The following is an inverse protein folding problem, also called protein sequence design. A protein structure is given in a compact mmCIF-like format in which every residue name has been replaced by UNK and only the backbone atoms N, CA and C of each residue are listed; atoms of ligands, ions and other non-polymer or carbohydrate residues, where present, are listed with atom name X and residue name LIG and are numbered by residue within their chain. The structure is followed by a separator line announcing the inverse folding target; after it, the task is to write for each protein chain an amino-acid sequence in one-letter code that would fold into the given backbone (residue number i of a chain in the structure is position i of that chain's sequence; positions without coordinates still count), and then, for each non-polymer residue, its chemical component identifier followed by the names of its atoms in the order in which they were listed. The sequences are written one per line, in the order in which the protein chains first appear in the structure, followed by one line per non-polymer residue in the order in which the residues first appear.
data_IF_967970269853
#
_entry.id   IF_967970269853
#
_cell.length_a   1.000
_cell.length_b   1.000
_cell.length_c   1.000
_cell.angle_alpha   90.00
_cell.angle_beta   90.00
_cell.angle_gamma   90.00
#
_symmetry.space_group_name_H-M   'P 1'
#
loop_
_entity.id
_entity.type
_entity.pdbx_description
1 polymer ?
#
# COMPACT_ATOMS: atom_id res chain seq x y z
N UNK A 1 -1.79 29.11 41.91
CA UNK A 1 -1.14 28.94 40.80
C UNK A 1 0.62 28.22 40.39
N UNK A 2 0.24 26.77 40.90
CA UNK A 2 1.70 25.75 40.16
C UNK A 2 1.60 25.64 39.45
N UNK A 3 3.39 26.28 39.04
CA UNK A 3 3.85 26.25 37.16
C UNK A 3 4.33 25.02 36.79
N UNK A 4 3.93 24.29 36.36
CA UNK A 4 4.26 22.64 35.41
C UNK A 4 5.32 22.96 34.80
N UNK A 5 6.54 22.58 35.46
CA UNK A 5 7.92 22.32 34.48
C UNK A 5 7.87 21.14 33.83
N UNK A 6 8.12 21.30 32.14
CA UNK A 6 8.05 20.18 31.41
C UNK A 6 9.54 19.94 31.29
N UNK A 7 10.36 18.67 31.31
CA UNK A 7 11.72 18.66 30.89
C UNK A 7 11.86 18.90 29.46
N UNK A 8 13.08 19.67 29.10
CA UNK A 8 13.48 20.39 27.83
C UNK A 8 14.06 18.47 27.04
N UNK A 9 13.37 18.20 26.44
CA UNK A 9 14.09 17.04 25.38
C UNK A 9 15.12 17.95 24.59
N UNK A 10 16.06 17.45 25.18
CA UNK A 10 17.62 17.09 23.97
C UNK A 10 17.58 15.66 23.72
N UNK A 11 18.34 15.80 22.51
CA UNK A 11 18.84 15.03 21.29
C UNK A 11 19.82 14.22 22.21
N UNK A 12 20.88 14.41 22.93
CA UNK A 12 21.35 13.93 23.73
C UNK A 12 20.94 13.13 25.35
N UNK A 13 19.82 13.06 25.77
CA UNK A 13 19.53 12.53 26.58
C UNK A 13 18.88 11.21 25.98
N UNK A 14 18.41 10.32 24.65
CA UNK A 14 18.12 9.37 24.18
C UNK A 14 19.04 8.33 24.03
N UNK A 15 19.71 8.47 24.03
CA UNK A 15 21.28 7.92 24.00
C UNK A 15 21.77 7.21 24.47
N UNK A 16 21.78 8.08 25.70
CA UNK A 16 22.35 7.19 27.10
C UNK A 16 21.54 5.89 28.23
N UNK A 17 20.18 5.45 27.59
CA UNK A 17 19.39 4.52 28.42
C UNK A 17 18.98 3.34 27.30
N UNK A 18 20.42 2.37 26.63
CA UNK A 18 19.90 1.58 26.05
C UNK A 18 20.98 0.05 26.64
N UNK A 19 21.54 -0.19 27.21
CA UNK A 19 21.90 -1.28 28.49
C UNK A 19 21.30 -2.22 27.77
N UNK A 20 22.34 -3.71 27.61
CA UNK A 20 22.02 -4.97 26.85
C UNK A 20 21.12 -5.99 27.80
N UNK A 21 20.26 -6.09 26.63
CA UNK A 21 20.08 -8.14 27.04
C UNK A 21 19.99 -8.22 25.84
N UNK A 22 21.52 -9.10 25.75
CA UNK A 22 21.90 -9.73 24.79
C UNK A 22 21.31 -11.38 25.24
N UNK A 23 19.95 -11.70 24.77
CA UNK A 23 18.88 -12.77 24.69
C UNK A 23 19.16 -13.88 23.45
N UNK A 24 20.14 -14.80 23.06
CA UNK A 24 20.01 -15.46 21.93
C UNK A 24 18.97 -15.89 21.76
N UNK A 25 17.92 -15.78 21.07
CA UNK A 25 16.90 -16.65 20.70
C UNK A 25 17.00 -16.88 18.90
N UNK A 26 17.19 -18.10 18.84
CA UNK A 26 17.20 -18.53 17.36
C UNK A 26 16.16 -18.58 16.96
N UNK A 27 15.48 -17.38 16.52
CA UNK A 27 14.06 -17.19 15.92
C UNK A 27 14.21 -17.86 14.38
N UNK A 28 13.94 -18.16 13.70
CA UNK A 28 13.78 -18.79 12.47
C UNK A 28 13.02 -17.64 11.61
N UNK A 29 14.31 -17.43 10.80
CA UNK A 29 14.21 -16.07 9.82
C UNK A 29 12.90 -15.86 9.14
N UNK A 30 12.46 -16.91 9.41
CA UNK A 30 10.88 -16.69 8.42
C UNK A 30 9.72 -16.54 8.68
N UNK A 31 10.10 -15.59 9.84
CA UNK A 31 8.73 -14.84 10.39
C UNK A 31 8.46 -13.68 11.01
N UNK A 32 9.96 -12.67 10.07
CA UNK A 32 9.60 -11.98 9.94
C UNK A 32 9.59 -11.16 8.41
N UNK A 33 8.38 -10.64 7.58
CA UNK A 33 8.07 -10.43 6.43
C UNK A 33 9.10 -9.55 5.63
N UNK A 34 9.43 -9.88 4.65
CA UNK A 34 10.53 -9.43 3.86
C UNK A 34 10.24 -7.65 3.80
N UNK A 35 11.10 -6.75 4.46
CA UNK A 35 11.25 -5.45 3.84
C UNK A 35 11.96 -5.42 2.69
N UNK A 36 11.33 -5.22 1.67
CA UNK A 36 11.86 -5.30 0.07
C UNK A 36 12.50 -4.19 0.03
N UNK A 37 12.51 -2.92 0.52
CA UNK A 37 13.99 -1.88 0.73
C UNK A 37 15.38 -2.30 1.22
N UNK A 38 15.22 -3.71 1.78
CA UNK A 38 16.25 -3.95 2.76
C UNK A 38 16.72 -5.40 2.60
N UNK A 39 16.28 -6.19 2.36
CA UNK A 39 15.94 -7.94 2.49
C UNK A 39 15.89 -8.53 0.75
N UNK A 40 17.34 -8.39 0.77
CA UNK A 40 17.53 -9.36 -0.84
C UNK A 40 16.98 -10.44 -1.05
N UNK A 41 16.31 -10.59 -2.40
CA UNK A 41 15.58 -11.13 -2.99
C UNK A 41 16.37 -12.43 -3.36
N UNK A 42 16.20 -13.66 -2.67
CA UNK A 42 16.45 -15.10 -3.05
C UNK A 42 16.18 -15.11 -4.49
N UNK A 43 17.76 -15.74 -5.12
CA UNK A 43 17.72 -16.07 -6.75
C UNK A 43 18.33 -17.20 -6.91
N UNK A 44 17.88 -18.13 -7.31
CA UNK A 44 18.82 -19.86 -7.25
C UNK A 44 19.71 -19.65 -5.71
N UNK A 45 19.22 -19.84 -4.75
CA UNK A 45 19.55 -19.99 -3.48
C UNK A 45 20.95 -19.08 -3.28
N UNK A 46 21.00 -17.85 -3.96
CA UNK A 46 22.01 -17.21 -3.72
C UNK A 46 21.31 -15.57 -3.05
N UNK A 47 21.19 -15.18 -2.16
CA UNK A 47 20.52 -13.51 -1.99
C UNK A 47 21.16 -12.90 -2.77
N UNK A 48 20.40 -12.30 -3.41
CA UNK A 48 20.64 -10.86 -4.76
C UNK A 48 19.92 -9.37 -4.20
N UNK A 49 20.66 -8.54 -3.75
CA UNK A 49 20.12 -7.33 -3.81
C UNK A 49 20.71 -6.59 -4.69
N UNK A 50 19.69 -5.47 -5.54
CA UNK A 50 20.05 -4.78 -6.45
C UNK A 50 20.72 -3.44 -5.66
N UNK A 51 21.12 -3.66 -4.25
CA UNK A 51 21.78 -2.13 -4.07
C UNK A 51 23.38 -2.19 -4.22
N UNK A 52 23.56 -0.87 -4.80
CA UNK A 52 24.85 -0.50 -5.41
C UNK A 52 25.79 -0.23 -4.32
N UNK A 53 25.02 0.22 -3.09
CA UNK A 53 26.02 0.98 -2.09
C UNK A 53 25.27 0.60 -0.60
N UNK A 54 26.62 -0.04 0.03
CA UNK A 54 25.85 -0.64 1.51
C UNK A 54 24.84 0.48 2.12
N UNK A 55 23.95 0.31 2.82
CA UNK A 55 22.97 1.04 4.02
C UNK A 55 24.17 1.38 5.47
N UNK A 56 23.88 2.47 5.31
CA UNK A 56 25.20 3.02 6.72
C UNK A 56 23.68 2.90 8.01
N UNK A 57 22.41 3.43 7.39
CA UNK A 57 21.81 3.08 8.64
C UNK A 57 20.47 2.18 7.77
N UNK A 58 19.27 2.00 8.73
CA UNK A 58 18.06 0.47 8.66
C UNK A 58 17.41 1.62 9.21
N UNK A 59 16.06 1.21 8.85
CA UNK A 59 14.94 1.54 9.62
C UNK A 59 14.56 0.38 10.59
N UNK A 60 13.51 0.72 11.69
CA UNK A 60 13.17 -0.86 12.39
C UNK A 60 12.32 -1.04 11.62
N UNK A 61 12.10 -2.80 11.56
CA UNK A 61 10.97 -2.93 11.02
C UNK A 61 9.74 -2.53 11.81
N UNK A 62 8.53 -2.08 11.87
CA UNK A 62 6.99 -1.84 12.38
C UNK A 62 7.18 -2.79 13.13
N UNK A 63 7.25 -4.01 13.14
CA UNK A 63 7.20 -4.78 14.40
C UNK A 63 7.67 -5.16 15.44
N UNK A 64 9.20 -4.38 15.53
CA UNK A 64 10.28 -3.89 16.42
C UNK A 64 9.43 -2.51 17.31
N UNK A 65 8.94 -1.51 16.93
CA UNK A 65 8.29 -0.69 17.49
C UNK A 65 6.76 -1.19 18.10
N UNK A 66 7.17 -0.11 19.30
CA UNK A 66 5.72 -0.38 19.95
C UNK A 66 5.66 1.24 20.58
N UNK A 67 4.06 1.85 20.47
CA UNK A 67 4.03 2.94 20.73
C UNK A 67 4.08 2.73 22.24
N UNK A 68 4.28 3.73 23.16
CA UNK A 68 3.90 3.92 24.67
C UNK A 68 2.73 4.50 24.81
N UNK A 69 1.89 4.77 26.29
CA UNK A 69 1.13 5.70 26.39
C UNK A 69 1.16 7.03 25.77
N UNK A 70 0.51 7.32 25.57
CA UNK A 70 0.53 9.05 24.92
C UNK A 70 -0.01 9.37 23.46
N UNK A 71 -0.09 10.42 22.83
CA UNK A 71 -0.93 11.31 22.10
C UNK A 71 -0.68 10.61 20.72
N UNK A 72 0.25 9.88 19.78
CA UNK A 72 0.49 9.08 19.35
C UNK A 72 -0.10 7.82 19.17
N UNK A 73 -0.36 6.68 20.03
CA UNK A 73 -1.00 5.71 20.67
C UNK A 73 -2.74 6.13 20.44
N UNK A 74 -3.19 7.60 21.24
CA UNK A 74 -4.05 7.99 21.05
C UNK A 74 -4.56 8.14 19.48
N UNK A 75 -3.80 8.97 18.57
CA UNK A 75 -4.29 8.82 17.05
C UNK A 75 -4.55 7.57 16.55
N UNK A 76 -3.29 6.57 16.46
CA UNK A 76 -3.43 5.00 16.46
C UNK A 76 -4.43 4.72 16.47
N UNK A 77 -5.20 4.28 17.59
CA UNK A 77 -6.09 4.17 18.25
C UNK A 77 -7.85 4.53 17.53
N UNK A 78 -7.81 5.90 17.29
CA UNK A 78 -8.93 6.33 16.71
C UNK A 78 -8.90 5.88 15.30
N UNK A 79 -7.51 6.19 14.49
CA UNK A 79 -7.22 5.52 13.25
C UNK A 79 -7.74 3.90 12.84
N UNK A 80 -7.38 3.01 13.82
CA UNK A 80 -7.54 1.18 14.09
C UNK A 80 -9.04 1.67 14.36
N UNK A 81 -9.97 2.35 15.12
CA UNK A 81 -11.41 2.84 14.89
C UNK A 81 -11.99 2.90 14.11
N UNK A 82 -11.47 3.73 13.43
CA UNK A 82 -11.77 4.35 11.71
C UNK A 82 -12.01 3.31 10.76
N UNK A 83 -10.80 2.36 10.71
CA UNK A 83 -10.40 1.17 9.67
C UNK A 83 -11.99 0.26 10.10
N UNK A 84 -11.88 0.02 11.49
CA UNK A 84 -13.07 -1.05 11.65
C UNK A 84 -14.04 -0.65 11.34
N UNK A 85 -14.46 0.79 10.75
CA UNK A 85 -15.68 1.39 10.81
C UNK A 85 -16.48 1.12 9.45
N UNK A 86 -15.28 0.99 8.54
CA UNK A 86 -15.45 0.68 7.24
C UNK A 86 -15.80 -0.42 6.85
N UNK A 87 -16.96 -0.94 6.35
CA UNK A 87 -17.48 -2.77 5.81
C UNK A 87 -16.67 -2.61 4.38
N UNK A 88 -16.15 -3.82 4.21
CA UNK A 88 -15.59 -4.13 2.83
C UNK A 88 -16.37 -4.31 1.82
N UNK A 89 -17.53 -4.84 1.73
CA UNK A 89 -18.56 -4.53 0.69
C UNK A 89 -18.69 -3.33 0.34
N UNK A 90 -18.66 -2.45 0.51
CA UNK A 90 -19.04 -0.75 0.15
C UNK A 90 -17.59 -0.06 -0.01
N UNK A 91 -16.26 -0.75 0.08
CA UNK A 91 -14.93 -0.91 -0.49
C UNK A 91 -14.77 -0.71 -1.80
N UNK A 92 -15.21 -2.28 -1.79
CA UNK A 92 -15.75 -2.86 -3.48
C UNK A 92 -16.06 -2.95 -3.92
N UNK A 93 -17.65 -2.36 -4.13
CA UNK A 93 -18.50 -1.78 -4.80
C UNK A 93 -18.27 -0.97 -5.89
N UNK A 94 -17.53 -0.35 -6.40
CA UNK A 94 -16.95 0.11 -7.57
C UNK A 94 -16.63 -0.50 -8.09
N UNK A 95 -15.24 -1.43 -7.84
CA UNK A 95 -14.46 -2.50 -8.63
C UNK A 95 -15.51 -2.91 -9.18
N UNK A 96 -16.10 -3.90 -7.99
CA UNK A 96 -17.47 -5.07 -8.38
C UNK A 96 -17.77 -4.47 -10.01
N UNK A 97 -18.67 -3.56 -9.85
CA UNK A 97 -19.08 -2.44 -10.98
C UNK A 97 -18.36 -2.59 -11.64
N UNK A 98 -17.37 -1.81 -12.49
CA UNK A 98 -16.10 -1.99 -12.97
C UNK A 98 -15.98 -3.13 -13.75
N UNK A 99 -15.78 -4.23 -12.55
CA UNK A 99 -15.72 -5.87 -13.20
C UNK A 99 -16.53 -6.45 -13.48
N UNK A 100 -17.66 -6.28 -13.65
CA UNK A 100 -18.78 -6.35 -14.43
C UNK A 100 -19.20 -8.14 -12.95
N UNK A 101 -19.04 -7.10 -11.93
CA UNK A 101 -19.80 -8.56 -11.31
C UNK A 101 -20.67 -7.71 -10.11
N UNK A 102 -21.75 -8.44 -9.85
CA UNK A 102 -23.16 -8.10 -9.23
C UNK A 102 -22.69 -7.33 -7.74
N UNK A 103 -22.97 -6.24 -7.32
CA UNK A 103 -22.70 -5.74 -6.39
C UNK A 103 -24.26 -4.87 -5.76
N UNK A 104 -25.08 -5.01 -4.53
CA UNK A 104 -25.96 -4.05 -4.05
C UNK A 104 -25.53 -3.08 -2.67
N UNK A 105 -24.29 -3.48 -2.77
CA UNK A 105 -23.70 -2.18 -2.12
C UNK A 105 -24.32 -0.98 -1.84
N UNK A 106 -24.08 -0.21 -0.94
CA UNK A 106 -24.28 1.64 -0.33
C UNK A 106 -22.37 1.96 -1.16
N UNK A 107 -22.25 2.40 -2.17
CA UNK A 107 -20.78 2.95 -2.17
C UNK A 107 -20.78 3.99 -1.47
N UNK A 108 -19.16 4.42 -1.04
CA UNK A 108 -18.43 4.94 0.07
C UNK A 108 -18.67 6.73 -0.01
N UNK A 109 -19.19 6.88 -1.68
CA UNK A 109 -20.02 8.51 -1.72
C UNK A 109 -18.42 9.06 -1.90
N UNK A 110 -18.67 10.82 -1.94
CA UNK A 110 -17.29 11.61 -2.31
C UNK A 110 -16.76 11.12 -3.28
N UNK A 111 -15.48 11.28 -3.28
CA UNK A 111 -14.20 11.20 -4.43
C UNK A 111 -14.54 9.24 -4.78
N UNK A 112 -15.06 8.35 -4.01
CA UNK A 112 -15.03 7.26 -3.72
C UNK A 112 -16.56 6.70 -4.64
N UNK A 113 -17.55 7.94 -4.96
CA UNK A 113 -18.84 7.47 -5.83
C UNK A 113 -18.59 7.32 -6.98
N UNK A 114 -19.86 6.17 -7.86
CA UNK A 114 -19.56 5.60 -8.51
C UNK A 114 -18.72 6.68 -10.39
N UNK A 115 -19.07 8.08 -10.26
CA UNK A 115 -19.41 9.08 -11.38
C UNK A 115 -18.16 9.75 -10.68
N UNK A 116 -17.13 9.53 -9.85
CA UNK A 116 -16.34 10.03 -9.29
C UNK A 116 -15.11 9.61 -10.50
N UNK A 117 -13.77 10.24 -10.99
CA UNK A 117 -13.15 9.77 -11.82
C UNK A 117 -11.90 9.33 -10.51
N UNK A 118 -11.66 10.02 -9.64
CA UNK A 118 -10.54 9.62 -8.49
C UNK A 118 -11.02 7.94 -8.11
N UNK A 119 -11.90 7.50 -8.14
CA UNK A 119 -12.66 6.50 -7.31
C UNK A 119 -11.75 5.70 -6.80
N UNK A 120 -11.56 4.16 -6.30
CA UNK A 120 -10.91 3.32 -5.97
C UNK A 120 -9.56 3.93 -5.21
N UNK A 121 -9.08 5.35 -5.28
CA UNK A 121 -7.99 5.33 -4.82
C UNK A 121 -7.54 5.46 -3.39
N UNK A 122 -9.01 5.69 -2.23
CA UNK A 122 -8.81 5.16 -1.02
C UNK A 122 -9.31 3.34 -1.06
N UNK A 123 -10.24 3.16 -1.54
CA UNK A 123 -11.06 1.93 -0.92
C UNK A 123 -10.27 0.50 -1.37
N UNK A 124 -9.82 0.94 -2.37
CA UNK A 124 -8.74 -0.32 -3.09
C UNK A 124 -7.17 0.23 -2.40
N UNK A 125 -6.75 1.32 -2.46
CA UNK A 125 -5.26 1.27 -2.23
C UNK A 125 -5.29 1.69 -0.91
N UNK A 126 -5.30 3.49 -0.41
CA UNK A 126 -5.38 3.99 1.15
C UNK A 126 -5.68 3.20 2.22
N UNK A 127 -7.02 2.22 2.09
CA UNK A 127 -7.06 1.46 2.98
C UNK A 127 -6.11 0.08 3.02
N UNK A 128 -5.90 -0.35 2.50
CA UNK A 128 -4.99 -1.48 2.30
C UNK A 128 -3.81 -1.09 2.69
N UNK A 129 -3.22 -0.20 2.39
CA UNK A 129 -1.91 0.61 3.20
C UNK A 129 -2.09 0.24 4.66
N UNK A 130 -3.14 1.31 5.14
CA UNK A 130 -3.91 1.73 6.56
C UNK A 130 -3.72 0.19 7.28
N UNK A 131 -4.41 -0.76 6.68
CA UNK A 131 -4.69 -1.71 7.10
C UNK A 131 -3.40 -2.66 7.68
N UNK A 132 -2.46 -3.17 6.39
CA UNK A 132 -1.13 -3.35 6.67
C UNK A 132 -0.15 -3.03 7.81
N UNK A 133 0.19 -1.50 7.41
CA UNK A 133 0.61 -1.05 8.70
C UNK A 133 0.10 -0.93 10.30
N UNK A 134 -1.39 -0.84 10.28
CA UNK A 134 -2.03 -1.23 11.33
C UNK A 134 -1.55 -2.27 12.54
N UNK A 135 -1.99 -3.60 11.33
CA UNK A 135 -1.39 -4.35 11.68
C UNK A 135 0.34 -4.94 11.93
N UNK A 136 1.16 -4.42 11.23
CA UNK A 136 2.47 -4.46 11.40
C UNK A 136 2.81 -3.75 12.86
N UNK A 137 2.19 -2.34 13.31
CA UNK A 137 1.86 -1.78 14.35
C UNK A 137 1.31 -2.49 15.79
N UNK A 138 0.85 -3.11 15.61
CA UNK A 138 -0.31 -3.30 16.54
C UNK A 138 -0.39 -4.21 16.74
N UNK A 139 -1.20 -5.36 15.32
CA UNK A 139 -1.13 -6.94 15.42
C UNK A 139 -2.31 -6.91 15.37
N UNK A 140 -3.48 -6.12 15.05
CA UNK A 140 -4.73 -6.09 14.21
C UNK A 140 -5.04 -7.58 13.39
N UNK A 141 -5.33 -8.66 14.27
CA UNK A 141 -5.38 -9.87 13.06
C UNK A 141 -6.48 -9.44 12.75
N UNK A 142 -7.90 -9.18 13.30
CA UNK A 142 -9.27 -8.85 12.49
C UNK A 142 -9.13 -7.63 11.23
N UNK A 143 -8.67 -6.91 11.60
CA UNK A 143 -8.02 -5.57 10.40
C UNK A 143 -7.19 -6.34 9.21
N UNK A 144 -6.03 -7.54 9.63
CA UNK A 144 -5.59 -7.74 8.87
C UNK A 144 -6.90 -8.94 7.72
N UNK A 145 -8.03 -9.73 8.75
CA UNK A 145 -8.65 -10.80 7.55
C UNK A 145 -9.34 -10.00 6.64
N UNK A 146 -9.96 -8.29 7.47
CA UNK A 146 -10.51 -7.32 6.37
C UNK A 146 -9.72 -7.48 5.22
N UNK A 147 -8.41 -6.98 5.68
CA UNK A 147 -7.92 -6.60 4.42
C UNK A 147 -7.29 -7.82 3.33
N UNK A 148 -7.12 -8.93 3.99
CA UNK A 148 -7.26 -10.68 3.23
C UNK A 148 -8.28 -10.45 2.09
N UNK A 149 -9.59 -10.20 2.83
CA UNK A 149 -10.38 -10.62 2.09
C UNK A 149 -10.97 -9.17 0.76
N UNK A 150 -10.51 -7.98 1.24
CA UNK A 150 -10.45 -6.72 -0.01
C UNK A 150 -9.39 -7.57 -0.79
N UNK A 151 -8.40 -7.98 -1.06
CA UNK A 151 -7.67 -8.31 -1.81
C UNK A 151 -7.67 -9.59 -2.67
N UNK A 152 -8.73 -10.66 -2.10
CA UNK A 152 -8.98 -11.78 -2.48
C UNK A 152 -10.32 -10.95 -3.63
N UNK A 153 -10.96 -10.06 -2.90
CA UNK A 153 -12.08 -9.75 -4.48
C UNK A 153 -11.60 -8.81 -4.88
N UNK A 154 -10.33 -7.93 -4.91
CA UNK A 154 -9.66 -7.12 -5.77
C UNK A 154 -8.97 -8.27 -6.83
N UNK A 155 -8.89 -9.45 -6.50
CA UNK A 155 -7.95 -10.29 -7.80
C UNK A 155 -9.29 -10.86 -8.50
N UNK A 156 -10.59 -10.96 -7.45
CA UNK A 156 -11.40 -11.42 -8.65
C UNK A 156 -11.88 -10.66 -9.48
N UNK A 157 -11.93 -9.34 -8.95
CA UNK A 157 -12.28 -8.19 -10.34
C UNK A 157 -11.23 -8.35 -11.22
N UNK A 158 -10.19 -7.69 -10.80
CA UNK A 158 -8.63 -8.16 -12.07
C UNK A 158 -8.81 -9.52 -13.19
N UNK A 159 -9.13 -10.68 -12.37
CA UNK A 159 -9.69 -11.99 -13.41
C UNK A 159 -10.50 -11.68 -13.99
N UNK A 160 -11.85 -10.83 -13.56
CA UNK A 160 -13.10 -10.78 -14.37
C UNK A 160 -13.27 -9.81 -15.68
N UNK A 161 -12.10 -8.30 -14.89
CA UNK A 161 -11.80 -7.72 -16.21
C UNK A 161 -10.90 -8.18 -17.40
N UNK A 162 -10.06 -9.48 -17.34
CA UNK A 162 -9.60 -9.93 -18.00
C UNK A 162 -8.47 -8.87 -19.38
N UNK A 163 -8.15 -7.66 -18.84
CA UNK A 163 -7.09 -6.79 -19.35
C UNK A 163 -5.91 -6.57 -19.17
N UNK A 164 -5.32 -8.00 -18.94
CA UNK A 164 -3.96 -8.14 -19.46
C UNK A 164 -3.39 -7.49 -17.93
N UNK A 165 -4.11 -7.24 -16.68
CA UNK A 165 -3.67 -7.37 -15.70
C UNK A 165 -4.23 -5.73 -14.55
N UNK A 166 -4.90 -5.11 -15.56
CA UNK A 166 -5.60 -4.16 -15.09
C UNK A 166 -6.17 -4.51 -14.10
N UNK A 167 -6.38 -3.53 -12.49
CA UNK A 167 -6.92 -3.58 -11.89
C UNK A 167 -7.47 -2.00 -11.87
N UNK A 168 -8.65 -1.80 -11.84
CA UNK A 168 -8.95 -0.18 -11.11
C UNK A 168 -10.72 -0.63 -10.34
N UNK A 169 -11.33 0.46 -9.75
CA UNK A 169 -12.66 0.93 -9.68
C UNK A 169 -13.25 1.79 -11.13
N UNK A 170 -12.25 1.95 -11.96
CA UNK A 170 -12.59 2.61 -13.51
C UNK A 170 -12.27 2.12 -14.41
N UNK A 171 -13.23 2.26 -15.55
CA UNK A 171 -13.26 1.41 -16.71
C UNK A 171 -11.32 1.89 -17.60
N UNK A 172 -11.14 0.99 -18.13
CA UNK A 172 -9.29 1.48 -18.84
C UNK A 172 -9.63 2.28 -19.91
N UNK A 173 -10.30 2.75 -20.19
CA UNK A 173 -11.56 3.84 -21.18
C UNK A 173 -10.52 4.94 -20.70
N UNK A 174 -10.36 5.36 -19.71
CA UNK A 174 -9.88 6.46 -18.80
C UNK A 174 -8.12 6.61 -18.97
N UNK A 175 -7.49 5.86 -19.53
CA UNK A 175 -6.11 5.01 -19.90
C UNK A 175 -6.02 5.84 -21.45
N UNK A 176 -7.07 5.35 -21.99
CA UNK A 176 -7.28 5.84 -23.57
C UNK A 176 -7.26 6.98 -23.66
N UNK A 177 -8.11 7.95 -22.69
CA UNK A 177 -8.42 9.27 -22.51
C UNK A 177 -7.26 10.01 -22.20
N UNK A 178 -6.32 9.47 -20.84
CA UNK A 178 -5.02 10.23 -20.99
C UNK A 178 -3.40 9.76 -21.81
N UNK A 179 -3.82 9.08 -22.93
CA UNK A 179 -3.10 8.55 -23.60
C UNK A 179 -3.52 9.95 -24.87
N UNK A 180 -4.69 9.87 -25.07
CA UNK A 180 -5.03 11.21 -25.73
C UNK A 180 -5.30 12.20 -25.62
N UNK A 181 -4.67 12.88 -24.17
CA UNK A 181 -4.65 14.44 -23.59
C UNK A 181 -5.63 14.73 -23.72
N UNK A 182 -7.22 14.01 -23.57
CA UNK A 182 -8.04 14.57 -23.08
C UNK A 182 -8.21 14.50 -21.47
N UNK A 183 -9.32 15.30 -21.29
CA UNK A 183 -9.40 15.50 -19.40
C UNK A 183 -9.77 14.75 -18.97
N UNK A 184 -9.42 14.15 -17.69
CA UNK A 184 -9.55 12.83 -17.08
C UNK A 184 -8.28 13.03 -15.33
N UNK A 185 -8.79 12.16 -14.39
CA UNK A 185 -8.64 13.11 -13.19
C UNK A 185 -7.46 11.91 -12.91
N UNK A 186 -6.35 11.76 -12.84
CA UNK A 186 -5.81 11.04 -12.53
C UNK A 186 -5.05 9.32 -12.03
N UNK A 187 -5.37 8.87 -13.53
CA UNK A 187 -5.44 7.74 -13.73
C UNK A 187 -4.03 6.23 -13.07
N UNK A 188 -3.17 7.26 -13.13
CA UNK A 188 -1.87 6.97 -12.59
C UNK A 188 -1.56 7.02 -11.17
N UNK A 189 -2.50 8.34 -10.67
CA UNK A 189 -2.05 8.65 -9.33
C UNK A 189 -3.34 7.52 -8.47
N UNK A 190 -4.21 6.78 -8.94
CA UNK A 190 -5.53 6.03 -7.96
C UNK A 190 -4.88 4.44 -8.56
N UNK A 191 -4.32 3.97 -9.86
CA UNK A 191 -3.27 3.01 -9.54
C UNK A 191 -2.43 2.88 -8.86
N UNK A 192 -1.21 3.76 -8.92
CA UNK A 192 -0.17 3.94 -7.79
C UNK A 192 -0.77 3.39 -6.35
N UNK A 193 -2.11 4.37 -5.77
CA UNK A 193 -2.20 3.84 -4.65
C UNK A 193 -3.00 2.64 -4.34
N UNK A 194 -3.42 2.14 -5.18
CA UNK A 194 -4.06 0.42 -4.93
C UNK A 194 -2.59 -0.38 -5.32
N UNK A 195 -1.79 -0.51 -6.01
CA UNK A 195 -0.41 -0.50 -5.97
C UNK A 195 0.04 -0.38 -4.78
N UNK A 196 0.52 0.26 -4.14
CA UNK A 196 0.92 0.84 -3.55
C UNK A 196 0.47 -0.10 -1.89
N UNK A 197 -0.83 -0.09 -1.71
CA UNK A 197 -1.99 -0.93 -0.64
C UNK A 197 -1.52 -2.55 -1.08
N UNK A 198 -1.27 -2.88 -2.08
CA UNK A 198 -1.58 -4.36 -2.32
C UNK A 198 0.40 -4.88 -2.36
N UNK A 199 0.82 -3.81 -2.30
CA UNK A 199 2.26 -4.16 -1.70
C UNK A 199 2.67 -4.22 -0.42
N UNK A 200 2.35 -3.41 0.42
CA UNK A 200 1.81 -3.10 1.60
C UNK A 200 1.43 -4.42 2.72
N UNK A 201 0.23 -5.08 2.23
CA UNK A 201 -0.44 -5.69 2.60
C UNK A 201 0.35 -7.41 1.91
N UNK A 202 1.29 -7.33 0.92
CA UNK A 202 1.98 -8.54 0.96
C UNK A 202 3.55 -8.36 2.08
N UNK A 203 3.79 -7.32 1.79
CA UNK A 203 4.96 -6.62 2.95
C UNK A 203 5.06 -7.12 4.61
N UNK A 204 3.90 -6.19 4.93
CA UNK A 204 3.60 -6.31 6.49
C UNK A 204 3.14 -7.21 6.62
N UNK A 205 1.76 -8.07 5.88
CA UNK A 205 0.77 -9.22 6.36
C UNK A 205 1.13 -10.34 5.55
N UNK A 206 2.30 -10.37 4.97
CA UNK A 206 2.97 -11.86 4.24
C UNK A 206 1.62 -12.35 3.32
N UNK A 207 0.58 -11.50 2.65
CA UNK A 207 -0.36 -11.63 1.56
C UNK A 207 0.43 -12.15 0.28
N UNK A 208 0.54 -13.19 -0.20
CA UNK A 208 1.15 -13.51 -1.40
C UNK A 208 0.32 -13.59 -2.41
N UNK A 209 -1.16 -13.18 -2.52
CA UNK A 209 -1.97 -12.83 -3.25
C UNK A 209 -2.23 -11.49 -3.53
N UNK A 210 -1.31 -10.63 -2.74
CA UNK A 210 -1.63 -9.29 -3.54
C UNK A 210 -0.22 -9.40 -4.15
N UNK A 211 0.86 -9.61 -3.63
CA UNK A 211 1.86 -9.85 -4.60
C UNK A 211 2.03 -10.01 -5.81
N UNK A 212 0.78 -11.45 -6.17
CA UNK A 212 0.43 -12.03 -7.55
C UNK A 212 -0.47 -10.52 -8.50
N UNK A 213 -1.17 -10.08 -7.85
CA UNK A 213 -2.13 -8.86 -8.13
C UNK A 213 -1.64 -7.80 -8.60
N UNK A 214 -0.56 -7.44 -8.17
CA UNK A 214 0.45 -5.95 -8.11
C UNK A 214 1.57 -6.30 -8.68
N UNK A 215 1.98 -7.47 -9.43
CA UNK A 215 3.04 -7.81 -10.28
C UNK A 215 2.56 -7.70 -12.08
N UNK A 216 0.96 -8.58 -11.49
CA UNK A 216 0.27 -8.23 -13.04
C UNK A 216 -0.26 -6.82 -13.05
N UNK A 217 -0.25 -5.65 -11.96
CA UNK A 217 -0.75 -4.34 -12.37
C UNK A 217 0.81 -3.80 -12.81
N UNK A 218 1.65 -3.74 -12.38
CA UNK A 218 2.82 -3.76 -12.87
C UNK A 218 3.32 -4.06 -14.27
N UNK A 219 2.98 -5.38 -14.59
CA UNK A 219 2.79 -5.98 -16.25
C UNK A 219 1.92 -5.23 -17.37
N UNK A 220 0.83 -4.98 -17.28
CA UNK A 220 -0.11 -3.91 -18.06
C UNK A 220 0.45 -2.86 -17.65
N UNK A 221 1.06 -2.17 -16.64
CA UNK A 221 2.14 -0.64 -16.48
C UNK A 221 3.41 -0.49 -17.74
N UNK A 222 3.80 -1.72 -17.56
CA UNK A 222 4.68 -1.57 -18.91
C UNK A 222 4.49 -2.09 -20.02
N UNK A 223 3.26 -2.40 -20.40
CA UNK A 223 2.89 -2.74 -21.62
C UNK A 223 2.54 -1.19 -21.90
N UNK A 224 1.54 -0.53 -21.24
CA UNK A 224 0.44 0.90 -21.54
C UNK A 224 2.12 1.78 -21.69
N UNK A 225 3.08 1.80 -21.01
CA UNK A 225 4.32 2.59 -20.95
C UNK A 225 4.75 2.46 -22.13
N UNK A 226 5.14 1.38 -22.09
CA UNK A 226 6.30 1.01 -23.54
C UNK A 226 6.19 0.72 -24.72
N UNK A 227 4.41 0.68 -25.12
CA UNK A 227 3.98 1.40 -26.27
C UNK A 227 3.99 3.10 -26.98
N UNK A 228 4.40 3.45 -25.49
CA UNK A 228 4.33 5.19 -26.23
C UNK A 228 6.04 5.40 -26.30
N UNK A 229 6.27 6.69 -26.55
CA UNK A 229 7.80 7.19 -27.14
C UNK A 229 7.50 8.31 -25.47
N UNK A 230 8.74 8.38 -25.46
CA UNK A 230 10.22 8.88 -24.16
C UNK A 230 8.88 10.54 -24.20
N UNK A 231 8.72 10.95 -25.25
CA UNK A 231 8.12 12.41 -25.20
C UNK A 231 6.45 12.58 -25.13
N UNK A 232 6.23 11.20 -25.60
CA UNK A 232 4.21 11.03 -25.04
C UNK A 232 4.48 11.07 -23.59
N UNK A 233 5.18 9.85 -23.18
CA UNK A 233 5.35 9.40 -21.89
C UNK A 233 5.60 10.97 -20.67
N UNK A 234 6.72 12.35 -21.48
CA UNK A 234 6.60 13.16 -20.71
C UNK A 234 5.41 13.88 -19.97
N UNK A 235 4.45 13.76 -21.61
CA UNK A 235 3.69 14.48 -22.03
C UNK A 235 2.31 14.36 -20.79
N UNK A 236 2.21 13.04 -20.83
CA UNK A 236 1.23 12.07 -19.75
C UNK A 236 1.29 12.18 -18.37
N UNK A 237 2.98 12.70 -18.23
CA UNK A 237 3.48 12.69 -16.94
C UNK A 237 2.92 14.51 -16.48
N UNK A 238 2.55 15.05 -16.77
CA UNK A 238 1.69 16.18 -16.86
C UNK A 238 0.60 15.99 -16.18
N UNK A 239 -0.64 15.11 -15.95
CA UNK A 239 -0.95 14.79 -15.09
C UNK A 239 -0.49 13.99 -14.52
N UNK A 240 -1.30 14.47 -13.19
CA UNK A 240 -0.97 13.86 -11.90
C UNK A 240 -0.50 12.15 -11.78
N UNK A 241 0.31 11.58 -11.47
CA UNK A 241 0.71 10.12 -11.43
C UNK A 241 1.39 10.06 -10.18
N UNK A 242 1.35 10.47 -9.06
CA UNK A 242 1.62 10.11 -8.02
C UNK A 242 3.33 9.33 -7.48
N UNK A 243 3.27 7.84 -6.59
CA UNK A 243 4.55 7.54 -6.79
C UNK A 243 5.09 6.69 -7.33
N UNK A 244 4.27 6.46 -8.78
CA UNK A 244 4.26 5.05 -9.62
C UNK A 244 5.91 4.90 -9.92
N UNK A 245 6.83 5.64 -9.69
CA UNK A 245 8.40 5.01 -10.25
C UNK A 245 8.80 4.48 -8.44
N UNK A 246 8.00 5.20 -7.58
CA UNK A 246 8.31 4.29 -6.30
C UNK A 246 7.75 2.79 -6.24
N UNK A 247 6.72 2.76 -6.02
CA UNK A 247 5.71 1.45 -6.54
C UNK A 247 7.01 0.45 -7.24
N UNK A 248 6.86 0.81 -8.45
CA UNK A 248 7.46 -0.01 -9.24
C UNK A 248 9.03 -0.25 -9.26
N UNK A 249 9.87 0.30 -8.46
CA UNK A 249 11.01 0.23 -8.29
C UNK A 249 10.96 -0.96 -6.99
N UNK A 250 9.93 -1.21 -5.94
CA UNK A 250 9.85 -1.63 -5.13
C UNK A 250 9.49 -3.13 -4.92
N UNK A 251 9.45 -3.40 -6.34
CA UNK A 251 8.70 -4.92 -7.07
C UNK A 251 9.50 -4.70 -7.92
#
# INVERSE_FOLDING_TARGET
MSMISFPKFSRRNFISTAAAIAGSALVPRSLFGQDPVVDAVMKDGKAVGREKVSWKVRPFPMKQVRLGQGPCTAAMEADRKYLHSLPPDRLLHTFRINAKIASSAEPLGGWEAPDCELRGHYAGGHYLSAVALMYASAGDDDLKKNGDMVVAELAKCQKSLNEGGYLSAFPIEFFDRLRNREKVWAPFYTIHKIMAGLLDMYLYTGNEQALEVVENMAGWTAGYTGSLSYDHMQRILGTEYGGMGEVLSNL
#
